data_IF_314031756395
#
_entry.id   IF_314031756395
#
_cell.length_a   1.000
_cell.length_b   1.000
_cell.length_c   1.000
_cell.angle_alpha   90.00
_cell.angle_beta   90.00
_cell.angle_gamma   90.00
#
_symmetry.space_group_name_H-M   'P 1'
#
loop_
_entity.id
_entity.type
_entity.pdbx_description
1 polymer ?
#
# COMPACT_ATOMS: atom_id res chain seq x y z
N UNK A 1 0.27 20.58 19.15
CA UNK A 1 0.68 19.66 19.82
C UNK A 1 1.18 18.49 18.78
N UNK A 2 -0.09 16.97 19.28
CA UNK A 2 0.31 16.12 18.40
C UNK A 2 0.89 16.36 17.12
N UNK A 3 1.06 17.18 15.91
CA UNK A 3 1.09 17.48 14.64
C UNK A 3 2.70 18.11 14.93
N UNK A 4 3.02 19.15 16.44
CA UNK A 4 4.13 19.28 16.16
C UNK A 4 5.19 18.67 16.69
N UNK A 5 4.73 17.49 17.52
CA UNK A 5 5.76 16.53 17.94
C UNK A 5 6.48 15.49 16.85
N UNK A 6 5.47 15.69 15.76
CA UNK A 6 6.45 14.66 14.41
C UNK A 6 7.34 15.80 13.76
N UNK A 7 7.96 17.21 13.96
CA UNK A 7 8.99 17.53 14.23
C UNK A 7 10.20 17.29 15.31
N UNK A 8 9.97 16.90 16.05
CA UNK A 8 10.95 16.57 17.09
C UNK A 8 12.28 15.40 16.61
N UNK A 9 13.40 16.08 16.16
CA UNK A 9 14.50 15.69 15.13
C UNK A 9 15.16 14.30 15.81
N UNK A 10 14.47 14.03 17.24
CA UNK A 10 15.39 12.87 17.93
C UNK A 10 14.40 11.91 17.41
N UNK A 11 15.07 10.62 16.89
CA UNK A 11 14.22 9.35 16.17
C UNK A 11 14.42 8.34 17.53
N UNK A 12 13.82 7.10 17.51
CA UNK A 12 13.95 6.23 18.37
C UNK A 12 15.30 5.84 18.44
N UNK A 13 16.55 5.57 17.28
CA UNK A 13 17.41 5.10 17.79
C UNK A 13 18.10 5.73 18.11
N UNK A 14 18.05 6.83 17.88
CA UNK A 14 19.25 7.92 18.88
C UNK A 14 18.61 7.73 20.29
N UNK A 15 17.22 7.99 20.49
CA UNK A 15 17.01 7.78 21.78
C UNK A 15 17.18 6.60 22.90
N UNK A 16 17.16 5.55 21.02
CA UNK A 16 17.56 3.80 22.52
C UNK A 16 19.57 3.98 22.81
N UNK A 17 19.96 4.64 22.34
CA UNK A 17 21.69 4.82 22.18
C UNK A 17 21.94 5.91 22.85
N UNK A 18 21.12 6.99 23.12
CA UNK A 18 21.31 8.04 24.40
C UNK A 18 21.00 7.62 26.01
N UNK A 19 19.83 7.33 25.61
CA UNK A 19 18.75 6.92 26.74
C UNK A 19 17.85 7.63 27.22
N UNK A 20 16.56 7.30 27.16
CA UNK A 20 15.88 8.66 27.83
C UNK A 20 16.10 9.49 28.83
N UNK A 21 15.59 11.27 28.80
CA UNK A 21 16.09 11.92 29.70
C UNK A 21 14.42 12.53 30.40
N UNK A 22 13.58 11.72 30.19
CA UNK A 22 11.97 12.05 30.35
C UNK A 22 11.25 11.60 30.09
N UNK A 23 9.69 11.31 31.07
CA UNK A 23 8.94 9.73 31.29
C UNK A 23 8.47 10.19 29.44
N UNK A 24 7.86 11.25 28.98
CA UNK A 24 7.33 10.94 27.55
C UNK A 24 8.74 10.46 26.57
N UNK A 25 9.96 10.53 26.70
CA UNK A 25 10.76 9.79 25.96
C UNK A 25 10.91 8.05 26.63
N UNK A 26 10.79 7.84 27.90
CA UNK A 26 10.42 6.31 28.22
C UNK A 26 9.62 6.12 27.80
N UNK A 27 8.05 6.43 27.21
CA UNK A 27 7.17 6.18 27.03
C UNK A 27 7.39 5.70 25.32
N UNK A 28 7.80 6.80 24.39
CA UNK A 28 8.59 6.37 23.12
C UNK A 28 8.70 5.15 23.17
N UNK A 29 10.08 4.97 23.95
CA UNK A 29 10.47 3.51 23.91
C UNK A 29 9.35 2.34 24.05
N UNK A 30 8.58 2.48 25.07
CA UNK A 30 7.42 1.29 26.03
C UNK A 30 6.50 1.20 24.57
N UNK A 31 5.96 2.16 24.27
CA UNK A 31 5.16 2.60 23.16
C UNK A 31 5.69 1.53 21.81
N UNK A 32 6.91 2.05 21.85
CA UNK A 32 7.31 1.56 20.33
C UNK A 32 7.65 0.03 19.97
N UNK A 33 8.02 -0.60 21.36
CA UNK A 33 8.18 -1.69 21.48
C UNK A 33 6.78 -2.74 21.87
N UNK A 34 5.61 -2.37 22.97
CA UNK A 34 4.41 -2.62 22.82
C UNK A 34 4.12 -2.86 21.44
N UNK A 35 3.94 -1.80 20.25
CA UNK A 35 3.34 -1.78 18.95
C UNK A 35 3.83 -2.49 18.03
N UNK A 36 5.43 -2.98 17.99
CA UNK A 36 6.09 -3.75 17.19
C UNK A 36 5.56 -5.27 17.44
N UNK A 37 5.85 -5.52 19.20
CA UNK A 37 5.15 -7.00 19.15
C UNK A 37 3.95 -7.33 19.20
N UNK A 38 3.17 -6.28 18.34
CA UNK A 38 1.42 -6.92 17.82
C UNK A 38 1.44 -7.64 16.74
N UNK A 39 2.75 -7.85 16.46
CA UNK A 39 3.35 -8.64 14.86
C UNK A 39 2.39 -8.20 13.87
N UNK A 40 1.52 -6.88 14.26
CA UNK A 40 0.79 -6.65 12.62
C UNK A 40 1.42 -6.05 11.45
N UNK A 41 2.94 -5.71 11.35
CA UNK A 41 3.80 -5.16 10.45
C UNK A 41 3.55 -4.43 9.55
N UNK A 42 3.89 -4.30 8.35
CA UNK A 42 3.97 -3.31 7.26
C UNK A 42 2.71 -3.57 6.67
N UNK A 43 1.75 -2.53 6.23
CA UNK A 43 0.45 -2.45 5.94
C UNK A 43 -0.47 -3.96 6.41
N UNK A 44 -0.11 -3.95 7.40
CA UNK A 44 -1.07 -5.11 8.28
C UNK A 44 -0.85 -6.56 7.69
N UNK A 45 0.26 -6.65 7.14
CA UNK A 45 0.47 -7.78 6.44
C UNK A 45 0.89 -9.16 7.26
N UNK A 46 1.60 -9.19 8.75
CA UNK A 46 2.31 -9.24 9.38
C UNK A 46 3.53 -8.77 9.09
N UNK A 47 4.41 -8.90 10.83
CA UNK A 47 5.87 -8.91 10.27
C UNK A 47 6.59 -8.35 11.79
N UNK A 48 7.69 -7.96 12.04
CA UNK A 48 8.15 -7.80 13.21
C UNK A 48 8.36 -5.75 13.05
N UNK A 49 8.15 -5.14 12.21
CA UNK A 49 7.75 -3.82 12.13
C UNK A 49 6.08 -3.27 11.84
N UNK A 50 5.87 -2.62 12.88
CA UNK A 50 4.18 -2.21 12.53
C UNK A 50 4.98 -0.37 13.08
N UNK A 51 5.99 -0.28 13.63
CA UNK A 51 5.73 1.56 13.25
C UNK A 51 7.38 1.26 13.56
N UNK A 52 7.76 2.54 12.33
CA UNK A 52 9.26 3.25 12.49
C UNK A 52 9.74 3.91 13.72
N UNK A 53 9.46 4.98 14.18
CA UNK A 53 8.91 5.57 15.38
C UNK A 53 7.84 6.12 16.00
N UNK A 54 7.80 6.36 17.12
CA UNK A 54 7.19 7.21 17.24
C UNK A 54 7.35 8.40 18.56
N UNK A 55 6.41 9.70 18.51
CA UNK A 55 6.77 11.07 18.49
C UNK A 55 5.66 11.13 19.99
N UNK A 56 6.04 11.83 21.11
CA UNK A 56 5.39 11.65 22.10
C UNK A 56 5.44 13.64 22.41
N UNK A 57 4.44 14.36 22.75
CA UNK A 57 4.55 15.58 23.60
C UNK A 57 3.78 15.38 24.47
N UNK A 58 3.68 16.04 25.68
CA UNK A 58 3.12 15.83 26.95
C UNK A 58 2.79 17.44 27.04
N UNK A 59 1.61 17.86 27.80
CA UNK A 59 1.48 18.89 27.84
C UNK A 59 0.65 19.25 29.22
N UNK A 60 0.31 19.98 30.65
CA UNK A 60 -0.30 20.09 31.62
C UNK A 60 -1.84 20.15 30.97
N UNK A 61 -2.68 19.09 31.85
CA UNK A 61 -4.37 19.34 31.61
C UNK A 61 -5.05 19.91 32.64
N UNK A 62 -6.48 19.80 32.82
CA UNK A 62 -7.20 19.94 33.97
C UNK A 62 -6.95 18.33 34.41
N UNK A 63 -7.01 18.65 36.03
CA UNK A 63 -6.95 17.18 36.46
C UNK A 63 -7.99 16.55 36.33
N UNK A 64 -9.20 16.28 36.22
CA UNK A 64 -10.77 16.09 35.58
C UNK A 64 -10.55 15.03 34.79
N UNK A 65 -9.25 16.00 33.26
CA UNK A 65 -9.21 15.08 32.55
C UNK A 65 -8.19 14.59 31.88
N UNK A 66 -7.92 13.73 31.12
CA UNK A 66 -6.73 13.10 29.95
C UNK A 66 -7.12 12.67 28.85
N UNK A 67 -7.02 14.16 27.98
CA UNK A 67 -7.09 14.28 26.31
C UNK A 67 -5.85 13.65 25.92
N UNK A 68 -5.80 12.42 25.34
CA UNK A 68 -5.25 12.48 24.32
C UNK A 68 -5.38 12.33 22.64
N UNK A 69 -4.38 12.88 21.79
CA UNK A 69 -4.36 12.68 20.25
C UNK A 69 -3.53 11.97 20.05
N UNK A 70 -4.36 11.05 18.73
CA UNK A 70 -3.25 10.68 18.06
C UNK A 70 -2.67 10.95 16.66
N UNK A 71 -1.74 10.58 15.83
CA UNK A 71 -1.61 10.46 14.80
C UNK A 71 -1.26 9.54 13.70
N UNK A 72 -1.91 8.72 13.52
CA UNK A 72 -1.05 7.54 12.73
C UNK A 72 -0.70 8.07 11.55
N UNK A 73 0.92 8.37 11.40
CA UNK A 73 1.30 8.56 10.40
C UNK A 73 2.15 7.82 9.26
N UNK A 74 2.01 7.95 7.98
CA UNK A 74 2.83 7.44 6.79
C UNK A 74 4.32 7.00 7.09
N UNK A 75 5.17 6.54 6.67
CA UNK A 75 6.64 5.95 6.34
C UNK A 75 7.05 7.21 5.59
N UNK A 76 6.10 7.32 4.58
CA UNK A 76 5.97 8.47 3.27
C UNK A 76 6.17 10.10 3.60
N UNK A 77 5.76 9.94 4.81
CA UNK A 77 5.89 11.49 5.24
C UNK A 77 6.83 12.19 4.94
N UNK A 78 6.71 13.62 4.67
CA UNK A 78 8.02 14.78 4.98
C UNK A 78 7.84 16.08 5.78
N UNK A 79 8.29 16.19 6.27
CA UNK A 79 8.52 17.11 7.09
C UNK A 79 9.25 18.81 6.58
N UNK A 80 8.98 19.79 6.54
CA UNK A 80 10.00 20.80 6.08
C UNK A 80 9.79 21.90 7.46
N UNK A 81 10.67 22.57 8.20
CA UNK A 81 11.07 23.38 8.68
C UNK A 81 11.53 24.39 8.40
N UNK A 82 10.95 25.99 8.32
CA UNK A 82 11.62 27.12 8.32
C UNK A 82 11.08 28.14 9.11
N UNK A 83 11.70 29.58 9.04
CA UNK A 83 11.87 30.91 9.46
C UNK A 83 10.93 31.89 8.39
N UNK A 84 10.37 32.65 8.61
CA UNK A 84 10.03 33.68 7.96
C UNK A 84 10.26 35.09 8.65
N UNK A 85 11.77 35.57 8.48
CA UNK A 85 12.48 36.15 8.89
C UNK A 85 12.96 37.61 8.29
N UNK A 86 13.38 37.17 6.46
CA UNK A 86 13.31 38.33 5.98
C UNK A 86 14.59 38.39 5.86
N UNK A 87 15.63 36.88 6.02
CA UNK A 87 16.79 36.91 6.28
C UNK A 87 17.49 36.27 4.66
N UNK A 88 16.35 35.88 3.58
CA UNK A 88 16.95 35.26 2.74
C UNK A 88 15.65 34.07 2.03
N UNK A 89 16.04 33.12 1.28
CA UNK A 89 14.92 31.99 0.76
C UNK A 89 14.22 31.40 2.35
N UNK A 90 13.12 31.27 2.13
CA UNK A 90 12.89 30.35 3.50
C UNK A 90 12.85 29.33 3.08
N UNK A 91 13.09 28.65 1.90
CA UNK A 91 13.37 27.05 1.87
C UNK A 91 15.10 26.76 1.54
N UNK A 92 15.03 25.63 2.34
CA UNK A 92 16.84 25.15 1.96
C UNK A 92 16.47 24.30 0.24
N UNK A 93 17.74 24.90 -0.15
CA UNK A 93 18.04 23.82 -1.53
C UNK A 93 17.60 22.26 -0.76
N UNK A 94 16.65 21.93 -2.01
CA UNK A 94 16.22 20.42 -1.76
C UNK A 94 17.63 19.76 -2.03
N UNK A 95 17.62 18.73 -1.24
CA UNK A 95 18.65 17.15 -1.58
C UNK A 95 18.88 17.35 -2.79
N UNK A 96 20.25 16.92 -3.22
CA UNK A 96 19.72 15.96 -4.57
C UNK A 96 19.93 14.78 -4.64
N UNK A 97 19.04 13.62 -5.50
CA UNK A 97 19.08 12.33 -5.97
C UNK A 97 19.79 11.80 -5.36
N UNK A 98 20.93 12.06 -5.47
CA UNK A 98 22.62 11.65 -5.71
C UNK A 98 22.91 11.16 -4.52
N UNK A 99 22.32 12.16 -3.13
CA UNK A 99 22.69 11.91 -1.68
C UNK A 99 21.50 10.66 -0.99
N UNK A 100 21.18 10.08 -1.77
CA UNK A 100 20.22 9.01 -1.51
C UNK A 100 20.71 7.40 -1.70
N UNK A 101 20.91 7.00 -1.36
CA UNK A 101 21.31 5.66 -1.33
C UNK A 101 20.97 4.51 -2.41
N UNK A 102 21.48 3.71 -3.71
CA UNK A 102 20.46 3.36 -4.28
C UNK A 102 19.85 2.00 -3.63
N UNK A 103 19.24 1.94 -3.59
CA UNK A 103 18.23 0.72 -3.08
C UNK A 103 17.92 -0.09 -3.89
N UNK A 104 19.27 -1.51 -4.15
CA UNK A 104 18.26 -2.58 -4.73
C UNK A 104 16.85 -3.30 -4.16
N UNK A 105 16.15 -3.22 -4.81
CA UNK A 105 15.37 -4.45 -4.19
C UNK A 105 15.39 -5.69 -4.53
N UNK A 106 15.72 -6.69 -3.44
CA UNK A 106 15.73 -8.00 -3.13
C UNK A 106 14.35 -8.45 -3.02
N UNK A 107 13.59 -9.02 -4.09
CA UNK A 107 12.55 -9.60 -3.64
C UNK A 107 12.59 -11.49 -2.86
N UNK A 108 14.03 -11.84 -3.02
CA UNK A 108 14.71 -13.18 -2.19
C UNK A 108 14.08 -14.32 -3.02
N UNK A 109 14.87 -15.08 -2.97
CA UNK A 109 14.93 -16.56 -3.74
C UNK A 109 13.27 -16.96 -3.64
N UNK A 110 12.42 -16.82 -3.10
CA UNK A 110 11.12 -17.21 -3.15
C UNK A 110 9.71 -17.03 -3.86
N UNK A 111 9.87 -15.46 -4.41
CA UNK A 111 9.12 -14.97 -5.18
C UNK A 111 8.92 -15.55 -6.70
N UNK A 112 7.74 -15.66 -6.76
CA UNK A 112 6.74 -16.27 -8.06
C UNK A 112 6.83 -15.58 -9.16
N UNK A 113 7.30 -15.88 -10.35
CA UNK A 113 7.16 -15.16 -11.19
C UNK A 113 5.77 -15.29 -12.03
N UNK A 114 4.73 -14.42 -12.43
CA UNK A 114 3.51 -14.55 -13.39
C UNK A 114 3.72 -14.29 -14.55
N UNK A 115 3.02 -14.66 -15.41
CA UNK A 115 3.01 -14.03 -16.36
C UNK A 115 1.28 -13.65 -16.86
N UNK A 116 1.36 -12.59 -17.24
CA UNK A 116 -0.19 -12.08 -17.15
C UNK A 116 -0.58 -12.72 -18.58
N UNK A 117 0.02 -12.71 -19.43
CA UNK A 117 -0.68 -13.12 -21.07
C UNK A 117 -0.67 -14.18 -21.21
N UNK A 118 -0.44 -14.83 -20.08
CA UNK A 118 -0.84 -16.41 -20.10
C UNK A 118 -1.75 -17.05 -19.08
N UNK A 119 -1.87 -15.95 -18.25
CA UNK A 119 -2.60 -16.22 -16.91
C UNK A 119 -3.98 -16.89 -16.64
N UNK A 120 -4.06 -18.23 -16.01
CA UNK A 120 -5.26 -18.96 -15.88
C UNK A 120 -6.02 -18.79 -14.68
N UNK A 121 -7.02 -19.38 -14.45
CA UNK A 121 -7.89 -19.56 -13.53
C UNK A 121 -7.25 -20.05 -12.36
N UNK A 122 -6.95 -21.67 -13.09
CA UNK A 122 -5.97 -22.49 -12.34
C UNK A 122 -4.72 -22.14 -11.25
N UNK A 123 -3.98 -20.85 -12.12
CA UNK A 123 -3.13 -20.16 -11.33
C UNK A 123 -3.18 -19.54 -10.56
N UNK A 124 -4.01 -18.87 -10.52
CA UNK A 124 -4.87 -17.93 -9.56
C UNK A 124 -5.32 -18.34 -8.22
N UNK A 125 -6.11 -19.41 -8.68
CA UNK A 125 -6.44 -20.55 -7.25
C UNK A 125 -5.44 -20.93 -6.54
N UNK A 126 -4.39 -21.34 -7.57
CA UNK A 126 -3.34 -21.90 -6.43
C UNK A 126 -2.25 -21.12 -5.95
N UNK A 127 -2.71 -19.37 -5.72
CA UNK A 127 -1.62 -18.89 -4.94
C UNK A 127 -2.23 -18.69 -3.60
N UNK A 128 -1.17 -18.28 -2.69
CA UNK A 128 -1.62 -18.80 -1.20
C UNK A 128 -1.37 -17.22 -0.60
N UNK A 129 -1.84 -16.99 0.95
CA UNK A 129 -1.93 -15.61 1.27
C UNK A 129 -0.19 -15.08 1.82
N UNK A 130 0.10 -14.66 1.71
CA UNK A 130 1.61 -13.91 1.86
C UNK A 130 2.34 -14.18 0.94
N UNK A 131 2.41 -14.81 0.11
CA UNK A 131 2.91 -15.50 -1.38
C UNK A 131 3.53 -14.08 -1.57
N UNK A 132 4.92 -14.01 -2.51
CA UNK A 132 5.27 -13.21 -3.09
C UNK A 132 5.33 -13.04 -4.39
N UNK A 133 4.73 -12.55 -5.15
CA UNK A 133 4.64 -12.53 -6.92
C UNK A 133 5.47 -11.39 -7.46
N UNK A 134 5.73 -11.79 -8.62
CA UNK A 134 6.25 -10.90 -9.60
C UNK A 134 5.53 -10.81 -10.91
N UNK A 135 4.95 -9.60 -11.30
CA UNK A 135 3.93 -9.76 -11.89
C UNK A 135 4.62 -9.41 -13.20
N UNK A 136 4.37 -9.65 -14.38
CA UNK A 136 5.18 -9.62 -15.95
C UNK A 136 3.89 -9.55 -16.57
N UNK A 137 4.23 -8.77 -17.80
CA UNK A 137 3.02 -8.59 -19.18
C UNK A 137 1.82 -7.49 -19.06
N UNK A 138 1.05 -7.76 -19.38
CA UNK A 138 0.13 -6.69 -19.46
C UNK A 138 -0.97 -6.47 -18.35
N UNK A 139 -1.38 -5.39 -18.07
CA UNK A 139 -2.46 -5.42 -16.85
C UNK A 139 -3.25 -4.13 -17.06
N UNK A 140 -4.60 -3.85 -16.40
CA UNK A 140 -5.31 -2.65 -16.86
C UNK A 140 -5.30 -2.28 -15.55
N UNK A 141 -5.56 -0.67 -15.64
CA UNK A 141 -5.65 0.18 -14.49
C UNK A 141 -6.80 0.47 -14.34
N UNK A 142 -7.25 0.78 -13.15
CA UNK A 142 -9.05 1.42 -12.71
C UNK A 142 -8.75 1.81 -11.33
N UNK A 143 -9.60 3.02 -10.97
CA UNK A 143 -10.18 3.20 -9.23
C UNK A 143 -11.61 3.86 -9.80
N UNK A 144 -11.64 4.37 -8.48
CA UNK A 144 -13.49 4.83 -8.07
C UNK A 144 -14.04 5.31 -9.32
N UNK A 145 -13.95 6.12 -10.30
CA UNK A 145 -14.56 6.85 -11.42
C UNK A 145 -14.80 5.55 -12.01
N UNK A 146 -13.66 4.84 -12.78
CA UNK A 146 -13.47 3.97 -14.02
C UNK A 146 -14.58 2.71 -13.52
N UNK A 147 -14.28 2.36 -12.08
CA UNK A 147 -15.72 1.44 -11.30
C UNK A 147 -16.68 1.58 -11.72
N UNK A 148 -16.87 2.78 -11.45
CA UNK A 148 -18.45 3.44 -11.12
C UNK A 148 -19.22 3.18 -12.84
N UNK A 149 -18.32 3.67 -13.59
CA UNK A 149 -18.62 3.41 -15.24
C UNK A 149 -18.78 2.37 -15.67
N UNK A 150 -18.12 1.26 -15.73
CA UNK A 150 -17.73 -0.12 -15.98
C UNK A 150 -19.39 -0.49 -15.52
N UNK A 151 -19.47 -0.46 -14.23
CA UNK A 151 -20.77 -0.87 -13.37
C UNK A 151 -22.12 -0.47 -14.10
N UNK A 152 -21.98 0.96 -14.21
CA UNK A 152 -23.73 1.93 -14.84
C UNK A 152 -23.51 1.33 -16.44
N UNK A 153 -22.34 1.25 -16.86
CA UNK A 153 -22.79 0.84 -18.62
C UNK A 153 -23.18 -0.95 -18.05
N UNK A 154 -22.60 -1.77 -17.34
CA UNK A 154 -22.92 -3.45 -17.55
C UNK A 154 -24.56 -3.39 -16.64
N UNK A 155 -24.92 -2.41 -15.87
CA UNK A 155 -26.09 -2.14 -15.72
C UNK A 155 -27.08 -1.62 -16.29
N UNK A 156 -26.42 -1.15 -17.79
CA UNK A 156 -27.47 -1.02 -18.42
C UNK A 156 -27.74 -2.11 -20.00
N UNK A 157 -26.65 -2.99 -19.78
CA UNK A 157 -26.42 -3.96 -20.87
C UNK A 157 -25.30 -3.53 -21.94
N UNK A 158 -24.62 -2.38 -21.35
CA UNK A 158 -23.48 -2.26 -22.58
C UNK A 158 -22.40 -3.24 -22.87
N UNK A 159 -22.01 -3.32 -23.72
CA UNK A 159 -20.34 -3.76 -23.97
C UNK A 159 -19.02 -2.91 -23.50
N UNK A 160 -18.62 -3.53 -22.71
CA UNK A 160 -17.20 -2.40 -22.14
C UNK A 160 -16.59 -2.59 -23.68
N UNK A 161 -15.92 -1.22 -23.04
CA UNK A 161 -14.94 -0.45 -24.20
C UNK A 161 -13.36 -1.80 -24.35
N UNK A 162 -13.14 -1.87 -23.33
CA UNK A 162 -12.09 -3.21 -22.83
C UNK A 162 -12.37 -4.61 -22.12
N UNK A 163 -12.27 -5.29 -22.58
CA UNK A 163 -12.31 -6.94 -22.39
C UNK A 163 -11.46 -7.42 -20.92
N UNK A 164 -12.44 -7.34 -19.92
CA UNK A 164 -11.77 -7.36 -18.35
C UNK A 164 -11.39 -9.12 -18.08
N UNK A 165 -12.03 -9.89 -19.13
CA UNK A 165 -11.55 -11.10 -18.93
C UNK A 165 -10.37 -11.83 -18.87
N UNK A 166 -10.44 -12.73 -17.66
CA UNK A 166 -8.94 -12.90 -17.70
C UNK A 166 -8.06 -12.08 -17.44
N UNK A 167 -8.06 -10.65 -16.90
CA UNK A 167 -7.11 -9.97 -17.04
C UNK A 167 -6.77 -9.62 -15.12
N UNK A 168 -6.02 -8.71 -14.77
CA UNK A 168 -5.96 -7.89 -13.66
C UNK A 168 -5.72 -6.75 -13.86
N UNK A 169 -6.35 -6.10 -13.21
CA UNK A 169 -6.60 -4.37 -12.55
C UNK A 169 -6.08 -4.29 -11.51
N UNK A 170 -5.31 -2.81 -11.66
CA UNK A 170 -4.60 -1.83 -10.62
C UNK A 170 -5.35 -0.80 -10.29
N UNK A 171 -5.71 -1.26 -9.26
CA UNK A 171 -6.16 0.20 -8.33
C UNK A 171 -5.53 1.31 -8.44
N UNK A 172 -4.99 2.33 -9.56
CA UNK A 172 -4.18 3.16 -9.27
C UNK A 172 -4.76 4.11 -10.69
N UNK A 173 -4.29 5.75 -10.14
CA UNK A 173 -4.36 6.73 -10.66
C UNK A 173 -2.59 7.47 -11.18
N UNK A 174 -2.40 7.14 -12.06
CA UNK A 174 -0.86 6.99 -12.80
C UNK A 174 -0.57 8.92 -12.51
N UNK A 175 0.51 9.33 -12.15
CA UNK A 175 0.49 10.58 -12.36
C UNK A 175 1.31 10.69 -13.09
N UNK A 176 0.94 11.92 -14.33
CA UNK A 176 2.12 12.26 -15.66
C UNK A 176 3.48 12.36 -15.77
N UNK A 177 4.08 11.67 -16.64
CA UNK A 177 5.61 11.86 -15.94
C UNK A 177 5.92 13.21 -16.68
N UNK A 178 7.05 13.18 -15.76
CA UNK A 178 8.02 14.78 -15.35
C UNK A 178 9.02 14.99 -16.51
N UNK A 179 9.71 13.81 -16.25
CA UNK A 179 11.42 13.53 -17.44
C UNK A 179 10.65 12.34 -18.17
N UNK A 180 11.80 11.29 -19.15
CA UNK A 180 12.17 10.34 -19.58
C UNK A 180 11.34 8.62 -18.87
N UNK A 181 10.20 9.51 -17.76
CA UNK A 181 9.74 7.98 -17.18
C UNK A 181 8.41 7.69 -17.70
N UNK A 182 7.95 6.63 -17.91
CA UNK A 182 7.01 6.06 -18.46
C UNK A 182 5.96 6.66 -18.15
N UNK A 183 5.61 6.46 -16.61
CA UNK A 183 4.51 7.06 -16.06
C UNK A 183 5.67 7.97 -14.81
N UNK A 184 4.89 8.65 -14.03
CA UNK A 184 5.29 9.47 -12.78
C UNK A 184 4.93 8.66 -11.80
N UNK A 185 4.83 8.98 -10.59
CA UNK A 185 4.38 7.73 -9.27
C UNK A 185 3.11 7.00 -9.44
N UNK A 186 3.31 6.13 -9.51
CA UNK A 186 2.31 5.08 -9.48
C UNK A 186 1.62 3.92 -8.16
N UNK A 187 1.62 5.10 -7.32
CA UNK A 187 1.34 3.80 -5.94
C UNK A 187 -0.40 3.71 -5.87
N UNK A 188 -0.73 2.20 -5.20
CA UNK A 188 -1.46 1.84 -5.29
C UNK A 188 -2.73 2.35 -4.39
N UNK A 189 -3.81 2.64 -5.08
CA UNK A 189 -5.06 3.34 -3.99
C UNK A 189 -5.79 2.16 -3.44
N UNK A 190 -6.02 2.69 -2.09
CA UNK A 190 -7.30 2.23 -1.34
C UNK A 190 -8.55 1.58 -1.78
N UNK A 191 -8.24 -0.27 -1.40
CA UNK A 191 -9.04 -0.89 -2.61
C UNK A 191 -10.44 -1.20 -1.87
N UNK A 192 -10.10 -0.56 -0.35
CA UNK A 192 -11.95 -0.85 0.24
C UNK A 192 -12.78 -0.13 -0.16
N UNK A 193 -12.36 1.49 -1.23
CA UNK A 193 -13.62 1.93 -1.71
C UNK A 193 -14.19 1.31 -3.30
N UNK A 194 -13.33 -0.02 -3.80
CA UNK A 194 -13.64 -0.63 -4.82
C UNK A 194 -14.66 -1.69 -4.24
N UNK A 195 -14.99 -1.93 -2.79
CA UNK A 195 -15.52 -3.12 -2.17
C UNK A 195 -16.95 -3.28 -3.01
N UNK A 196 -18.04 -2.21 -2.92
CA UNK A 196 -19.25 -1.76 -3.40
C UNK A 196 -19.71 -2.81 -4.74
N UNK A 197 -18.47 -2.39 -5.56
CA UNK A 197 -18.09 -2.80 -7.08
C UNK A 197 -18.03 -4.33 -7.26
N UNK A 198 -17.37 -4.95 -6.45
CA UNK A 198 -16.37 -6.22 -6.89
C UNK A 198 -16.82 -7.37 -7.21
N UNK A 199 -18.37 -7.39 -6.29
CA UNK A 199 -18.99 -8.76 -6.84
C UNK A 199 -19.52 -8.72 -8.31
N UNK A 200 -19.78 -7.29 -8.66
CA UNK A 200 -20.73 -7.20 -10.19
C UNK A 200 -19.64 -7.60 -11.25
N UNK A 201 -18.22 -7.21 -10.75
CA UNK A 201 -16.98 -6.98 -11.82
C UNK A 201 -16.61 -8.04 -11.61
N UNK A 202 -16.52 -9.08 -11.06
CA UNK A 202 -16.13 -10.15 -10.87
C UNK A 202 -17.05 -10.90 -11.62
N UNK A 203 -18.59 -11.11 -11.51
CA UNK A 203 -19.24 -11.60 -12.29
C UNK A 203 -19.82 -11.37 -13.39
N UNK A 204 -19.54 -10.23 -13.91
CA UNK A 204 -20.28 -10.11 -15.37
C UNK A 204 -18.94 -9.61 -16.31
N UNK A 205 -17.22 -9.87 -15.96
CA UNK A 205 -16.30 -8.98 -16.46
C UNK A 205 -15.46 -10.75 -16.79
N UNK A 206 -15.54 -11.19 -15.61
CA UNK A 206 -14.52 -12.83 -15.48
C UNK A 206 -13.01 -12.45 -15.24
N UNK A 207 -12.92 -10.80 -14.46
CA UNK A 207 -11.49 -10.62 -14.11
C UNK A 207 -11.18 -11.30 -12.67
N UNK A 208 -9.70 -11.41 -13.37
CA UNK A 208 -9.24 -12.60 -12.59
C UNK A 208 -8.66 -12.13 -11.00
N UNK A 209 -7.74 -11.16 -11.37
CA UNK A 209 -7.18 -10.52 -9.99
C UNK A 209 -6.83 -9.12 -9.50
N UNK A 210 -7.69 -9.04 -9.19
CA UNK A 210 -7.24 -6.70 -8.01
C UNK A 210 -5.74 -6.56 -7.49
N UNK A 211 -5.32 -5.48 -7.96
CA UNK A 211 -3.95 -4.90 -7.57
C UNK A 211 -4.63 -3.97 -6.47
N UNK A 212 -4.02 -3.59 -5.18
CA UNK A 212 -4.34 -2.22 -4.86
C UNK A 212 -3.85 -2.37 -3.44
N UNK A 213 -3.97 -1.48 -2.44
CA UNK A 213 -3.54 -1.43 -0.84
C UNK A 213 -4.37 -1.80 -0.07
N UNK A 214 -4.41 -1.64 1.37
CA UNK A 214 -5.44 -2.01 2.50
C UNK A 214 -6.10 -3.09 2.92
N UNK A 215 -6.70 -2.91 3.60
CA UNK A 215 -7.21 -4.60 3.62
C UNK A 215 -8.96 -4.53 2.72
N UNK A 216 -9.34 -5.71 2.29
CA UNK A 216 -10.85 -5.95 1.81
C UNK A 216 -11.89 -6.09 2.89
N UNK A 217 -13.12 -5.36 2.44
CA UNK A 217 -14.27 -5.57 3.47
C UNK A 217 -14.49 -7.36 3.26
N UNK A 218 -15.65 -7.61 3.96
CA UNK A 218 -15.98 -8.77 4.00
C UNK A 218 -16.71 -8.88 2.77
N UNK A 219 -17.65 -7.93 2.45
CA UNK A 219 -18.35 -8.38 1.09
C UNK A 219 -17.45 -8.71 -0.24
N UNK A 220 -16.44 -7.73 -0.51
CA UNK A 220 -15.49 -8.34 -1.26
C UNK A 220 -14.33 -9.56 -1.08
N UNK A 221 -13.99 -10.07 -0.06
CA UNK A 221 -13.69 -11.26 0.00
C UNK A 221 -14.87 -12.28 -0.15
N UNK A 222 -15.66 -12.23 0.19
CA UNK A 222 -17.29 -13.60 -0.06
C UNK A 222 -17.01 -13.36 -1.94
N UNK A 223 -16.91 -11.93 -2.21
CA UNK A 223 -17.20 -12.01 -3.66
C UNK A 223 -15.58 -12.48 -4.45
N UNK A 224 -14.46 -12.19 -3.69
CA UNK A 224 -13.12 -12.80 -4.47
C UNK A 224 -13.03 -14.70 -4.39
N UNK A 225 -13.85 -15.24 -3.35
CA UNK A 225 -14.19 -16.31 -2.75
C UNK A 225 -14.91 -16.90 -3.83
N UNK A 226 -16.06 -16.63 -4.04
CA UNK A 226 -17.01 -17.00 -4.79
C UNK A 226 -16.68 -17.02 -6.82
N UNK A 227 -16.11 -16.08 -6.68
CA UNK A 227 -15.61 -15.92 -8.54
C UNK A 227 -14.15 -16.82 -8.62
N UNK A 228 -13.60 -16.98 -7.59
CA UNK A 228 -12.15 -17.93 -7.24
C UNK A 228 -10.92 -16.81 -7.74
N UNK A 229 -11.42 -15.63 -7.31
CA UNK A 229 -10.64 -14.55 -8.25
C UNK A 229 -9.65 -14.29 -6.81
N UNK A 230 -8.36 -13.29 -6.93
CA UNK A 230 -7.35 -12.65 -6.05
C UNK A 230 -7.01 -11.52 -5.48
N UNK A 231 -6.97 -11.25 -4.29
CA UNK A 231 -6.56 -9.65 -4.15
C UNK A 231 -5.04 -9.81 -3.68
N UNK A 232 -4.26 -8.62 -4.71
CA UNK A 232 -2.83 -8.59 -4.22
C UNK A 232 -2.64 -7.43 -4.23
N UNK A 233 -1.68 -7.20 -2.73
CA UNK A 233 -1.37 -5.62 -2.42
C UNK A 233 0.11 -5.15 -2.91
N UNK A 234 0.10 -4.08 -3.69
CA UNK A 234 1.13 -3.61 -4.22
C UNK A 234 1.98 -2.70 -2.71
N UNK A 235 3.29 -2.37 -3.14
CA UNK A 235 3.71 -1.45 -1.65
C UNK A 235 3.45 -0.66 -1.42
N UNK A 236 2.55 0.17 -0.66
CA UNK A 236 2.53 1.60 -0.01
C UNK A 236 4.00 2.29 0.10
N UNK A 237 3.37 3.52 -0.27
CA UNK A 237 4.55 4.46 -0.14
C UNK A 237 5.52 4.37 -0.64
N UNK A 238 5.81 3.30 -2.04
CA UNK A 238 6.59 2.78 -2.77
C UNK A 238 5.70 3.31 -4.37
N UNK A 239 5.50 3.95 -4.48
CA UNK A 239 4.95 4.58 -5.66
C UNK A 239 6.30 4.98 -6.43
N UNK A 240 7.52 5.06 -6.07
CA UNK A 240 8.53 5.38 -7.32
C UNK A 240 8.85 4.03 -7.46
N UNK A 241 9.02 2.99 -6.99
CA UNK A 241 9.40 1.49 -6.99
C UNK A 241 8.47 0.80 -7.90
N UNK A 242 7.04 0.74 -7.73
CA UNK A 242 6.34 0.45 -8.60
C UNK A 242 6.56 1.07 -9.86
N UNK A 243 6.46 2.29 -9.78
CA UNK A 243 6.47 2.82 -11.58
C UNK A 243 7.72 2.25 -12.03
N UNK A 244 8.59 1.57 -11.44
CA UNK A 244 9.86 1.19 -12.07
C UNK A 244 9.84 -0.17 -12.73
N UNK A 245 8.72 -0.46 -12.46
CA UNK A 245 8.02 -1.85 -13.16
C UNK A 245 7.20 -1.74 -14.35
N UNK A 246 6.83 -0.76 -14.53
CA UNK A 246 6.08 -0.36 -15.71
C UNK A 246 6.94 -0.05 -16.62
N UNK A 247 7.30 -0.35 -17.76
CA UNK A 247 7.28 -0.40 -19.08
C UNK A 247 7.28 0.21 -19.86
N UNK A 248 5.70 0.42 -20.27
CA UNK A 248 4.51 0.99 -21.07
C UNK A 248 3.23 1.51 -20.70
N UNK A 249 2.80 2.33 -20.57
CA UNK A 249 1.19 3.46 -20.25
C UNK A 249 0.83 3.70 -21.36
N UNK A 250 -0.60 3.41 -21.90
CA UNK A 250 -1.28 3.62 -22.90
C UNK A 250 -2.66 4.05 -22.05
N UNK A 251 -3.29 5.18 -22.66
CA UNK A 251 -5.12 5.40 -22.38
C UNK A 251 -5.73 4.29 -23.35
N UNK A 252 -6.98 3.40 -23.22
CA UNK A 252 -7.68 2.83 -23.61
C UNK A 252 -8.82 2.97 -23.79
N UNK A 253 -9.13 2.80 -22.65
CA UNK A 253 -10.81 3.89 -22.12
C UNK A 253 -11.07 4.88 -21.61
N UNK A 254 -12.20 5.30 -21.72
CA UNK A 254 -12.17 6.69 -20.44
C UNK A 254 -11.52 7.65 -20.23
N UNK A 255 -10.90 7.96 -21.87
CA UNK A 255 -10.23 9.22 -21.53
C UNK A 255 -10.08 10.83 -20.60
N UNK A 256 -11.51 10.57 -20.91
CA UNK A 256 -12.18 11.84 -20.01
C UNK A 256 -12.25 11.87 -18.87
N UNK A 257 -11.71 10.77 -17.98
CA UNK A 257 -11.42 10.55 -16.97
C UNK A 257 -10.63 11.07 -16.21
N UNK A 258 -9.37 11.63 -17.31
CA UNK A 258 -8.38 11.98 -17.14
C UNK A 258 -7.12 10.98 -16.30
N UNK A 259 -6.48 11.14 -15.02
CA UNK A 259 -5.74 10.03 -14.01
C UNK A 259 -6.77 8.79 -13.56
N UNK A 260 -7.89 8.82 -13.79
CA UNK A 260 -8.44 7.45 -13.44
C UNK A 260 -9.03 7.03 -14.70
N UNK A 261 -8.39 7.35 -15.50
CA UNK A 261 -9.04 6.57 -17.38
C UNK A 261 -8.36 5.12 -17.02
N UNK A 262 -8.89 4.31 -17.72
CA UNK A 262 -8.11 3.08 -17.68
C UNK A 262 -7.05 2.47 -18.85
N UNK A 263 -5.87 2.78 -17.97
CA UNK A 263 -4.63 2.66 -18.86
C UNK A 263 -4.41 1.28 -19.39
N UNK A 264 -3.98 0.60 -19.99
CA UNK A 264 -2.72 -0.90 -20.50
C UNK A 264 -1.63 -0.16 -19.83
N UNK A 265 -1.20 -1.07 -18.91
CA UNK A 265 0.47 -0.80 -18.12
C UNK A 265 1.29 -2.28 -18.70
N UNK A 266 2.00 -2.59 -19.46
CA UNK A 266 3.06 -3.53 -19.72
C UNK A 266 4.25 -3.34 -17.96
N UNK A 267 4.08 -4.31 -17.82
CA UNK A 267 4.84 -4.71 -16.35
C UNK A 267 5.90 -5.61 -16.46
N UNK A 268 6.90 -5.29 -15.94
CA UNK A 268 8.27 -6.40 -15.27
C UNK A 268 8.46 -6.49 -13.97
N UNK A 269 8.68 -8.00 -13.94
CA UNK A 269 8.77 -7.86 -12.00
C UNK A 269 8.30 -7.17 -10.98
N UNK A 270 6.91 -6.81 -11.33
CA UNK A 270 6.34 -5.86 -10.48
C UNK A 270 5.73 -6.47 -9.42
N UNK A 271 6.31 -6.10 -8.06
CA UNK A 271 6.37 -7.02 -6.62
C UNK A 271 4.89 -7.01 -6.31
N UNK A 272 4.49 -7.78 -5.51
CA UNK A 272 3.13 -7.67 -4.92
C UNK A 272 3.16 -8.92 -3.87
N UNK A 273 1.95 -8.89 -2.95
CA UNK A 273 1.63 -10.05 -2.16
C UNK A 273 0.10 -10.38 -2.40
N UNK A 274 0.03 -11.39 -2.30
CA UNK A 274 -1.26 -12.41 -2.12
C UNK A 274 -2.09 -11.84 -0.85
N UNK A 275 -2.67 -11.05 -0.89
CA UNK A 275 -3.67 -10.65 0.67
C UNK A 275 -4.73 -10.96 0.77
N UNK A 276 -5.72 -11.72 -0.47
CA UNK A 276 -6.49 -12.32 0.00
C UNK A 276 -6.20 -13.79 -1.55
N UNK A 277 -6.75 -14.70 -1.01
CA UNK A 277 -6.80 -15.73 -2.08
C UNK A 277 -7.99 -16.22 -2.35
N UNK A 278 -8.16 -17.18 -3.40
CA UNK A 278 -9.53 -17.20 -4.48
C UNK A 278 -10.29 -18.38 -3.03
N UNK A 279 -10.02 -18.80 -1.87
CA UNK A 279 -10.68 -19.32 -1.01
C UNK A 279 -10.74 -18.33 0.04
N UNK A 280 -11.35 -17.12 -0.17
CA UNK A 280 -11.30 -16.18 0.77
C UNK A 280 -10.48 -15.92 1.97
N UNK A 281 -9.53 -16.42 2.17
CA UNK A 281 -8.28 -16.31 3.26
C UNK A 281 -7.50 -15.14 3.12
N UNK A 282 -7.73 -14.23 4.21
CA UNK A 282 -6.96 -12.71 4.13
C UNK A 282 -5.40 -13.10 4.86
N UNK A 283 -4.43 -12.59 4.26
CA UNK A 283 -3.12 -12.58 5.31
C UNK A 283 -2.93 -11.39 6.02
N UNK A 284 -4.05 -10.09 6.35
CA UNK A 284 -4.47 -9.44 7.28
C UNK A 284 -5.12 -10.11 8.36
N UNK A 285 -5.77 -10.66 8.68
CA UNK A 285 -6.16 -12.07 9.60
C UNK A 285 -5.28 -13.06 10.21
N UNK A 286 -5.03 -13.53 9.29
CA UNK A 286 -3.43 -14.45 9.65
C UNK A 286 -2.37 -14.35 9.54
N UNK A 287 -1.67 -13.40 8.87
CA UNK A 287 -0.49 -12.45 9.25
C UNK A 287 0.08 -12.09 10.63
N UNK A 288 -0.89 -11.47 10.84
CA UNK A 288 -0.79 -11.34 12.49
C UNK A 288 -0.67 -11.55 13.70
N UNK A 289 -1.50 -12.65 13.61
CA UNK A 289 -1.82 -13.73 14.83
C UNK A 289 -0.54 -14.79 14.91
N UNK A 290 -0.62 -14.95 13.22
CA UNK A 290 1.16 -15.82 13.18
C UNK A 290 2.22 -15.11 13.28
N UNK A 291 2.50 -14.05 13.24
CA UNK A 291 3.63 -12.78 13.77
C UNK A 291 3.84 -12.96 15.52
N UNK A 292 2.55 -12.23 15.99
CA UNK A 292 2.20 -12.14 17.33
C UNK A 292 2.77 -13.67 17.84
N UNK A 293 2.26 -14.69 17.80
CA UNK A 293 3.23 -16.14 18.51
C UNK A 293 4.43 -16.39 17.67
N UNK A 294 5.03 -15.91 17.19
CA UNK A 294 6.10 -15.89 16.57
C UNK A 294 7.35 -15.20 17.55
N UNK A 295 6.74 -14.07 17.69
CA UNK A 295 7.49 -12.92 18.53
C UNK A 295 7.27 -13.54 19.96
N UNK A 296 6.30 -13.90 20.32
CA UNK A 296 6.04 -14.51 22.16
C UNK A 296 6.82 -15.38 22.00
N UNK A 297 7.32 -16.45 21.35
CA UNK A 297 7.80 -17.86 21.67
C UNK A 297 9.25 -17.27 21.70
N UNK A 298 9.71 -16.63 20.38
CA UNK A 298 11.33 -15.90 21.15
C UNK A 298 11.78 -15.02 21.82
N UNK A 299 10.37 -14.24 22.44
CA UNK A 299 10.99 -13.44 23.93
C UNK A 299 10.83 -14.43 25.09
N UNK A 300 10.19 -15.88 25.35
CA UNK A 300 10.27 -16.74 26.41
C UNK A 300 11.59 -17.83 26.20
N UNK A 301 12.36 -17.28 25.02
CA UNK A 301 13.59 -18.25 25.25
C UNK A 301 14.55 -17.91 25.45
#
# INVERSE_FOLDING_TARGET
>A
MAKESLMDPIDIHELRERGPKSRAEELRLEIFEAVNNLGIGAQGLGGLTTVLDIKIKDYPTHAASKPVAMIPNCAATRHVHFVLDGSGPALQKAPSIDQWPDITWDVGPSARRVNLDTLTRDEVTSWKPGETLLLNGVMLTGRDAAHQRIVAMLNRGETLPVDLSGKVIYYVGPVDPVRDEVVGPAGPTTSTRMDKFTDQVLEQTGLFAMVGKAERGPVAIEAIKKHQAAYLMAVGGAAYLVAQAIKSSRIIAFEDLGMEAIHEFVVEDMPVTVAVDAEGTSVHQTGPAEWAQKILAKNIG
#
